data_IF_997801504327
#
_entry.id   IF_997801504327
#
_cell.length_a   1.000
_cell.length_b   1.000
_cell.length_c   1.000
_cell.angle_alpha   90.00
_cell.angle_beta   90.00
_cell.angle_gamma   90.00
#
_symmetry.space_group_name_H-M   'P 1'
#
loop_
_entity.id
_entity.type
_entity.pdbx_description
1 polymer ?
#
# COMPACT_ATOMS: atom_id res chain seq x y z
N UNK A 1 31.80 -15.94 -14.78
CA UNK A 1 31.53 -14.43 -14.79
C UNK A 1 30.86 -14.18 -13.24
N UNK A 2 30.88 -13.15 -12.55
CA UNK A 2 30.09 -13.14 -11.17
C UNK A 2 28.97 -12.44 -11.65
N UNK A 3 27.60 -12.81 -12.04
CA UNK A 3 26.27 -12.63 -11.88
C UNK A 3 26.32 -12.10 -9.91
N UNK A 4 26.55 -10.91 -9.48
CA UNK A 4 26.40 -10.66 -8.15
C UNK A 4 24.78 -9.89 -8.42
N UNK A 5 24.07 -10.63 -7.59
CA UNK A 5 22.56 -10.75 -7.47
C UNK A 5 22.42 -9.74 -6.59
N UNK A 6 22.03 -8.68 -6.82
CA UNK A 6 21.62 -7.58 -6.29
C UNK A 6 20.17 -7.75 -4.85
N UNK A 7 20.62 -8.18 -3.53
CA UNK A 7 19.90 -8.70 -2.36
C UNK A 7 18.57 -7.14 -2.68
N UNK A 8 17.60 -7.95 -2.94
CA UNK A 8 16.30 -6.97 -3.15
C UNK A 8 16.26 -7.38 -1.68
N UNK A 9 16.05 -5.91 -0.93
CA UNK A 9 15.72 -5.76 0.28
C UNK A 9 14.43 -5.89 0.65
N UNK A 10 13.57 -6.43 -0.11
CA UNK A 10 11.60 -6.90 0.20
C UNK A 10 11.83 -8.16 -0.57
N UNK A 11 12.22 -9.18 0.25
CA UNK A 11 11.50 -10.52 -0.18
C UNK A 11 12.07 -11.29 -1.39
N UNK A 12 12.39 -12.63 -1.09
CA UNK A 12 13.83 -13.43 -2.12
C UNK A 12 12.88 -13.10 -3.29
N UNK A 13 13.02 -12.91 -5.01
CA UNK A 13 12.57 -13.14 -5.96
C UNK A 13 12.76 -14.29 -6.34
N UNK A 14 11.81 -15.29 -6.25
CA UNK A 14 11.78 -16.49 -6.70
C UNK A 14 11.03 -16.57 -8.09
N UNK A 15 11.74 -16.69 -9.05
CA UNK A 15 11.81 -16.86 -9.94
C UNK A 15 11.81 -18.36 -10.11
N UNK A 16 10.44 -18.08 -10.74
CA UNK A 16 9.94 -20.10 -10.62
C UNK A 16 9.67 -20.15 -12.52
N UNK A 17 10.75 -20.98 -12.89
CA UNK A 17 11.21 -21.24 -14.63
C UNK A 17 10.13 -22.90 -14.77
N UNK A 18 9.09 -22.58 -15.34
CA UNK A 18 9.14 -23.53 -16.34
C UNK A 18 10.08 -24.70 -16.80
N UNK A 19 9.26 -25.65 -17.18
CA UNK A 19 10.14 -27.05 -17.42
C UNK A 19 11.08 -26.92 -19.10
N UNK A 20 10.73 -25.89 -19.35
CA UNK A 20 10.83 -25.61 -20.81
C UNK A 20 12.20 -24.11 -20.78
N UNK A 21 12.28 -23.41 -19.61
CA UNK A 21 13.14 -22.54 -19.87
C UNK A 21 12.43 -21.27 -19.72
N UNK A 22 11.19 -21.15 -20.05
CA UNK A 22 10.67 -20.07 -21.08
C UNK A 22 10.18 -18.89 -19.64
N UNK A 23 10.73 -17.75 -19.35
CA UNK A 23 10.22 -16.98 -18.17
C UNK A 23 8.63 -16.35 -18.44
N UNK A 24 8.14 -17.25 -17.96
CA UNK A 24 6.31 -16.61 -18.19
C UNK A 24 6.14 -15.28 -17.48
N UNK A 25 5.47 -14.24 -17.98
CA UNK A 25 5.33 -13.17 -17.69
C UNK A 25 5.32 -12.85 -16.49
N UNK A 26 6.52 -12.55 -15.25
CA UNK A 26 6.30 -12.24 -14.11
C UNK A 26 5.05 -11.31 -13.47
N UNK A 27 3.72 -12.22 -13.24
CA UNK A 27 2.55 -11.42 -12.33
C UNK A 27 3.67 -11.48 -11.06
N UNK A 28 4.09 -10.09 -10.91
CA UNK A 28 5.33 -9.53 -9.65
C UNK A 28 4.37 -10.05 -8.60
N UNK A 29 5.35 -11.33 -7.85
CA UNK A 29 4.19 -11.86 -7.02
C UNK A 29 4.18 -10.50 -5.48
N UNK A 30 3.18 -10.48 -5.17
CA UNK A 30 2.95 -9.43 -4.25
C UNK A 30 3.22 -10.53 -3.06
N UNK A 31 4.32 -10.16 -2.91
CA UNK A 31 5.15 -11.37 -1.13
C UNK A 31 4.97 -10.30 -0.22
N UNK A 32 3.85 -10.23 0.83
CA UNK A 32 3.30 -9.55 1.51
C UNK A 32 4.07 -11.00 2.74
N UNK A 33 4.68 -10.40 3.97
CA UNK A 33 5.07 -11.41 4.94
C UNK A 33 3.87 -11.35 6.55
N UNK A 34 3.20 -10.30 6.33
CA UNK A 34 2.46 -10.13 7.47
C UNK A 34 1.25 -8.64 7.06
N UNK A 35 0.00 -8.78 7.79
CA UNK A 35 -0.34 -7.41 7.50
C UNK A 35 -0.30 -6.04 7.91
N UNK A 36 0.99 -6.00 8.24
CA UNK A 36 1.40 -4.91 8.37
C UNK A 36 2.92 -4.71 7.53
N UNK A 37 3.32 -5.16 6.46
CA UNK A 37 4.24 -5.16 5.66
C UNK A 37 4.17 -4.51 4.64
N UNK A 38 5.33 -3.34 5.14
CA UNK A 38 5.12 -2.15 3.73
C UNK A 38 6.40 -2.59 3.21
N UNK A 39 7.34 -3.37 2.73
CA UNK A 39 8.05 -3.13 1.75
C UNK A 39 8.04 -3.08 -0.01
N UNK A 40 6.99 -3.19 -0.02
CA UNK A 40 6.27 -2.50 -0.99
C UNK A 40 6.32 -0.95 -1.43
N UNK A 41 6.08 -0.57 -0.46
CA UNK A 41 5.86 1.14 -0.07
C UNK A 41 7.47 1.81 -0.19
N UNK A 42 7.97 3.15 -0.58
CA UNK A 42 9.18 3.89 -0.40
C UNK A 42 8.52 3.95 1.02
N UNK A 43 10.35 4.22 1.51
CA UNK A 43 10.66 4.06 3.13
C UNK A 43 10.29 5.92 3.44
N UNK A 44 10.76 6.35 2.75
CA UNK A 44 10.60 7.85 2.82
C UNK A 44 8.79 8.14 3.68
N UNK A 45 7.97 7.63 2.96
CA UNK A 45 6.55 7.55 3.34
C UNK A 45 6.22 6.84 5.01
N UNK A 46 6.95 5.62 5.21
CA UNK A 46 6.51 4.68 5.99
C UNK A 46 7.38 4.78 7.24
N UNK A 47 8.31 5.68 7.03
CA UNK A 47 8.89 6.60 8.34
C UNK A 47 8.22 7.56 8.88
N UNK A 48 7.89 8.33 8.41
CA UNK A 48 6.88 9.81 8.36
C UNK A 48 5.83 9.42 9.75
N UNK A 49 5.87 10.05 10.49
CA UNK A 49 4.56 10.00 11.72
C UNK A 49 3.59 9.80 10.99
N UNK A 50 2.34 9.23 11.83
CA UNK A 50 1.44 8.81 11.21
C UNK A 50 0.32 10.30 11.90
N UNK A 51 0.48 11.21 11.47
CA UNK A 51 -0.36 12.44 11.58
C UNK A 51 -1.12 13.19 10.67
N UNK A 52 -2.26 14.27 10.71
CA UNK A 52 -2.46 14.81 10.03
C UNK A 52 -2.31 16.26 10.17
N UNK A 53 -1.68 16.88 8.82
CA UNK A 53 -0.88 17.93 8.76
C UNK A 53 -1.96 19.25 9.49
N UNK A 54 -1.49 20.10 10.68
CA UNK A 54 -2.59 21.12 10.96
C UNK A 54 -2.99 22.08 10.12
N UNK A 55 -4.20 22.04 10.15
CA UNK A 55 -5.29 23.32 9.75
C UNK A 55 -5.37 24.25 10.30
N UNK A 56 -5.32 25.54 9.70
CA UNK A 56 -5.57 26.79 10.21
C UNK A 56 -7.18 27.16 10.30
N UNK A 57 -7.65 27.32 11.56
CA UNK A 57 -9.04 27.19 11.47
C UNK A 57 -10.05 28.34 10.74
N UNK A 58 -8.88 29.21 10.56
CA UNK A 58 -9.77 30.44 9.77
C UNK A 58 -10.19 29.96 8.28
N UNK A 59 -8.90 29.54 7.46
CA UNK A 59 -9.17 28.65 6.10
C UNK A 59 -9.94 27.71 6.49
N UNK A 60 -10.42 26.52 7.51
CA UNK A 60 -11.09 25.92 7.15
C UNK A 60 -12.97 26.83 7.31
N UNK A 61 -13.33 27.98 8.68
CA UNK A 61 -13.93 28.62 8.27
C UNK A 61 -15.21 28.61 7.21
N UNK A 62 -14.17 29.25 6.36
CA UNK A 62 -13.89 30.04 5.54
C UNK A 62 -14.27 28.91 3.90
N UNK A 63 -14.41 27.95 4.16
CA UNK A 63 -14.44 27.15 2.89
C UNK A 63 -16.21 27.08 2.93
N UNK A 64 -16.98 27.21 1.90
CA UNK A 64 -17.97 26.90 1.68
C UNK A 64 -18.18 25.37 1.92
N UNK A 65 -19.36 25.07 2.85
CA UNK A 65 -19.36 23.07 3.32
C UNK A 65 -20.55 22.95 2.16
N UNK A 66 -21.42 23.55 1.81
CA UNK A 66 -22.54 23.21 0.73
C UNK A 66 -21.66 21.97 -0.31
N UNK A 67 -20.35 22.71 -0.98
CA UNK A 67 -19.54 21.77 -1.61
C UNK A 67 -19.54 20.25 -1.49
N UNK A 68 -19.24 20.05 0.10
CA UNK A 68 -18.88 19.19 0.41
C UNK A 68 -20.53 18.01 1.12
N UNK A 69 -22.00 18.52 0.48
CA UNK A 69 -23.03 17.75 0.60
C UNK A 69 -23.30 16.29 -0.23
N UNK A 70 -23.41 15.44 0.50
CA UNK A 70 -23.90 13.81 0.03
C UNK A 70 -22.69 13.34 -0.20
N UNK A 71 -21.02 13.97 0.19
CA UNK A 71 -19.90 13.29 0.54
C UNK A 71 -19.67 11.63 1.08
N UNK A 72 -20.78 11.78 2.65
CA UNK A 72 -20.99 10.90 3.37
C UNK A 72 -21.53 9.07 2.41
N UNK A 73 -20.47 8.48 2.79
CA UNK A 73 -20.76 7.28 2.52
C UNK A 73 -20.13 6.04 3.21
N UNK A 74 -20.89 5.11 3.57
CA UNK A 74 -20.83 3.97 4.28
C UNK A 74 -21.14 2.54 3.39
N UNK A 75 -20.41 1.91 2.92
CA UNK A 75 -20.59 0.64 2.25
C UNK A 75 -21.47 -0.35 3.28
N UNK A 76 -22.86 -0.77 2.01
CA UNK A 76 -23.45 -1.20 3.16
C UNK A 76 -23.49 -2.71 3.34
N UNK A 77 -22.31 -2.96 2.36
CA UNK A 77 -21.88 -4.83 2.20
C UNK A 77 -20.99 -4.61 3.30
N UNK A 78 -20.80 -4.27 4.10
CA UNK A 78 -19.09 -3.99 5.42
C UNK A 78 -19.68 -4.92 6.40
N UNK A 79 -18.83 -6.37 6.56
CA UNK A 79 -19.19 -7.07 7.43
C UNK A 79 -17.46 -7.10 8.06
N UNK A 80 -17.74 -6.73 9.64
CA UNK A 80 -16.87 -6.39 10.65
C UNK A 80 -16.64 -8.02 10.94
N UNK A 81 -14.80 -8.21 10.59
CA UNK A 81 -15.07 -9.23 11.13
C UNK A 81 -14.61 -9.51 12.92
N UNK A 82 -14.67 -8.46 13.41
CA UNK A 82 -14.61 -8.94 14.69
C UNK A 82 -15.87 -8.41 15.72
N UNK A 83 -17.10 -8.74 15.00
CA UNK A 83 -18.40 -8.90 15.79
C UNK A 83 -18.88 -10.19 15.46
N UNK A 84 -18.00 -11.70 15.10
CA UNK A 84 -18.33 -12.93 15.24
C UNK A 84 -17.79 -13.79 15.90
#
# INVERSE_FOLDING_TARGET
MFVSAAKSLCGTDTVSLNGTGKATRATHPQNRRNSRDTCNFDREFTKMAVELTPTDKLFIMNLDQDEFLGFSYTNPEYVNPAQG
#
